data_IF_143882389784
#
_entry.id   IF_143882389784
#
_cell.length_a   1.000
_cell.length_b   1.000
_cell.length_c   1.000
_cell.angle_alpha   90.00
_cell.angle_beta   90.00
_cell.angle_gamma   90.00
#
_symmetry.space_group_name_H-M   'P 1'
#
loop_
_entity.id
_entity.type
_entity.pdbx_description
1 polymer ?
#
# COMPACT_ATOMS: atom_id res chain seq x y z
N UNK A 1 30.70 38.31 2.28
CA UNK A 1 29.25 39.47 3.03
C UNK A 1 28.81 39.63 1.78
N UNK A 2 27.89 38.85 1.39
CA UNK A 2 27.14 39.22 0.43
C UNK A 2 26.50 40.53 0.12
N UNK A 3 27.09 41.05 -1.08
CA UNK A 3 26.12 42.81 -0.84
C UNK A 3 25.75 42.54 -2.23
N UNK A 4 24.80 42.63 -3.20
CA UNK A 4 23.23 42.75 -4.06
C UNK A 4 23.46 44.56 -3.67
N UNK A 5 23.90 45.65 -4.51
CA UNK A 5 23.31 46.47 -5.00
C UNK A 5 22.09 46.90 -4.84
N UNK A 6 20.88 47.68 -3.47
CA UNK A 6 19.86 48.27 -4.20
C UNK A 6 19.91 49.36 -2.57
N UNK A 7 19.66 50.77 -3.42
CA UNK A 7 19.37 51.48 -2.22
C UNK A 7 18.59 51.91 -1.13
N UNK A 8 19.04 52.04 -0.36
CA UNK A 8 18.09 52.59 1.32
C UNK A 8 17.12 51.74 2.20
N UNK A 9 17.41 51.53 3.54
CA UNK A 9 16.95 52.09 4.59
C UNK A 9 16.84 50.84 5.51
N UNK A 10 17.63 50.64 6.59
CA UNK A 10 18.16 49.78 7.43
C UNK A 10 17.10 48.81 7.61
N UNK A 11 17.16 48.00 8.38
CA UNK A 11 16.87 47.50 9.69
C UNK A 11 18.18 45.43 9.65
N UNK A 12 18.70 45.26 10.56
CA UNK A 12 19.52 44.05 10.70
C UNK A 12 18.06 43.40 11.32
N UNK A 13 17.81 42.22 10.28
CA UNK A 13 17.01 41.03 9.90
C UNK A 13 17.43 40.20 9.35
N UNK A 14 18.22 39.06 10.06
CA UNK A 14 18.17 37.73 8.76
C UNK A 14 16.70 36.89 8.56
N UNK A 15 15.95 37.37 7.51
CA UNK A 15 15.15 36.42 7.62
C UNK A 15 15.19 35.92 6.46
N UNK A 16 15.52 34.53 6.57
CA UNK A 16 15.43 33.73 5.01
C UNK A 16 14.90 33.93 4.45
N UNK A 17 14.60 34.45 2.80
CA UNK A 17 14.07 34.91 2.09
C UNK A 17 13.26 33.18 1.25
N UNK A 18 13.51 32.66 1.58
CA UNK A 18 13.55 31.66 0.66
C UNK A 18 14.21 30.06 1.11
N UNK A 19 13.71 28.79 0.43
CA UNK A 19 14.58 27.82 0.60
C UNK A 19 14.50 27.13 -0.66
N UNK A 20 15.20 26.59 -1.34
CA UNK A 20 15.01 25.85 -2.58
C UNK A 20 15.91 24.38 -2.30
N UNK A 21 15.14 23.69 -2.82
CA UNK A 21 15.38 22.25 -2.83
C UNK A 21 16.40 21.69 -3.44
N UNK A 22 16.78 20.94 -3.15
CA UNK A 22 18.75 20.89 -4.10
C UNK A 22 18.29 19.04 -4.80
N UNK A 23 17.44 18.49 -3.86
CA UNK A 23 17.13 16.80 -4.55
C UNK A 23 16.48 17.22 -6.42
N UNK A 24 17.80 16.03 -6.76
CA UNK A 24 17.64 15.80 -8.22
C UNK A 24 17.86 17.24 -9.05
N UNK A 25 18.49 18.65 -8.26
CA UNK A 25 19.03 19.57 -9.05
C UNK A 25 20.56 19.55 -9.31
N UNK A 26 20.69 20.20 -10.74
CA UNK A 26 22.14 19.77 -11.46
C UNK A 26 22.61 21.35 -10.93
N UNK A 27 24.06 20.90 -10.43
CA UNK A 27 25.05 22.32 -10.04
C UNK A 27 26.43 22.21 -10.70
N UNK A 28 26.53 23.32 -11.28
CA UNK A 28 27.57 23.44 -12.52
C UNK A 28 28.40 24.55 -11.98
N UNK A 29 29.91 24.52 -12.04
CA UNK A 29 30.59 26.29 -12.62
C UNK A 29 30.35 26.52 -13.92
N UNK A 30 30.20 28.11 -13.59
CA UNK A 30 30.15 28.87 -14.53
C UNK A 30 30.60 30.05 -15.02
N UNK A 31 31.11 30.66 -15.64
CA UNK A 31 31.96 31.94 -15.98
C UNK A 31 30.63 33.20 -16.82
N UNK A 32 30.45 34.13 -16.04
CA UNK A 32 29.45 35.14 -16.46
C UNK A 32 30.40 36.66 -16.68
N UNK A 33 30.49 37.45 -18.02
CA UNK A 33 30.85 38.55 -18.40
C UNK A 33 30.72 39.94 -16.77
N UNK A 34 32.02 39.67 -16.24
CA UNK A 34 32.14 40.49 -15.04
C UNK A 34 31.68 39.96 -13.40
N UNK A 35 31.80 38.64 -13.84
CA UNK A 35 31.23 36.98 -12.60
C UNK A 35 31.82 36.56 -13.08
N UNK A 36 32.97 36.41 -12.58
CA UNK A 36 33.94 35.03 -13.08
C UNK A 36 33.75 33.75 -12.42
N UNK A 37 33.05 34.11 -10.96
CA UNK A 37 33.10 32.36 -10.16
C UNK A 37 31.62 32.35 -9.87
N UNK A 38 30.80 31.79 -10.83
CA UNK A 38 29.60 31.62 -10.77
C UNK A 38 29.12 30.18 -10.66
N UNK A 39 28.17 29.66 -9.91
CA UNK A 39 27.35 28.59 -9.68
C UNK A 39 26.59 28.56 -10.37
N UNK A 40 26.01 27.92 -11.15
CA UNK A 40 24.44 27.50 -11.95
C UNK A 40 23.86 26.31 -11.31
N UNK A 41 22.60 26.38 -10.67
CA UNK A 41 21.83 25.59 -9.74
C UNK A 41 20.39 25.06 -11.39
N UNK A 42 19.81 23.84 -11.87
CA UNK A 42 18.94 24.09 -12.80
C UNK A 42 18.52 22.85 -12.56
N UNK A 43 16.82 22.38 -12.40
CA UNK A 43 16.15 21.45 -12.32
C UNK A 43 15.02 21.67 -13.68
N UNK A 44 14.23 20.14 -13.64
CA UNK A 44 12.99 20.33 -14.83
C UNK A 44 12.31 21.17 -14.37
N UNK A 45 11.34 21.29 -13.49
CA UNK A 45 10.60 21.82 -12.93
C UNK A 45 11.26 23.35 -12.22
N UNK A 46 12.48 23.91 -12.77
CA UNK A 46 12.40 25.16 -12.36
C UNK A 46 12.00 26.27 -13.70
N UNK A 47 11.15 27.18 -13.79
CA UNK A 47 10.80 28.39 -14.63
C UNK A 47 12.08 29.59 -14.47
N UNK A 48 13.54 28.51 -14.66
CA UNK A 48 15.03 29.20 -14.88
C UNK A 48 15.74 28.49 -14.27
N UNK A 49 17.13 28.97 -14.22
CA UNK A 49 18.05 28.57 -13.48
C UNK A 49 18.09 29.61 -12.32
N UNK A 50 19.07 29.51 -11.37
CA UNK A 50 19.29 30.03 -10.63
C UNK A 50 21.04 30.26 -10.08
N UNK A 51 21.42 31.45 -10.24
CA UNK A 51 22.95 31.82 -10.56
C UNK A 51 23.28 32.11 -8.69
N UNK A 52 24.45 31.77 -8.46
CA UNK A 52 25.18 32.09 -7.54
C UNK A 52 26.37 32.96 -7.60
N UNK A 53 27.09 33.56 -7.00
CA UNK A 53 27.91 34.13 -7.33
C UNK A 53 29.10 33.99 -6.13
N UNK A 54 29.91 33.24 -6.62
CA UNK A 54 31.43 33.58 -5.40
C UNK A 54 32.19 34.96 -5.38
N UNK A 55 33.07 35.12 -4.14
CA UNK A 55 33.80 36.14 -4.12
C UNK A 55 35.16 35.29 -4.59
N UNK A 56 35.47 34.34 -4.38
CA UNK A 56 36.66 33.61 -4.84
C UNK A 56 36.53 32.36 -5.59
N UNK A 57 37.32 31.47 -6.25
CA UNK A 57 37.07 30.45 -6.94
C UNK A 57 37.67 29.13 -6.03
N UNK A 58 38.29 29.49 -4.69
CA UNK A 58 38.09 28.41 -3.46
C UNK A 58 36.32 28.43 -3.34
N UNK A 59 35.86 29.32 -2.89
CA UNK A 59 34.61 30.01 -2.37
C UNK A 59 34.09 28.75 -3.00
N UNK A 60 33.76 29.02 -4.46
CA UNK A 60 33.14 28.72 -5.67
C UNK A 60 32.85 27.32 -5.91
N UNK A 61 34.36 26.49 -5.93
CA UNK A 61 34.86 25.37 -5.61
C UNK A 61 34.29 24.42 -4.15
N UNK A 62 34.54 25.13 -3.04
CA UNK A 62 33.77 24.77 -1.98
C UNK A 62 32.67 24.58 -1.90
N UNK A 63 31.51 25.89 -2.51
CA UNK A 63 30.37 25.55 -2.30
C UNK A 63 29.42 24.95 -3.43
N UNK A 64 30.05 24.49 -4.61
CA UNK A 64 29.69 23.78 -5.88
C UNK A 64 30.03 22.31 -4.90
N UNK A 65 31.34 21.90 -4.03
CA UNK A 65 31.17 20.10 -3.58
C UNK A 65 30.06 20.06 -2.39
N UNK A 66 30.12 21.04 -1.84
CA UNK A 66 28.80 20.98 -0.85
C UNK A 66 27.39 20.84 -1.26
N UNK A 67 27.17 21.57 -2.44
CA UNK A 67 25.56 21.59 -3.15
C UNK A 67 25.65 20.16 -3.49
N UNK A 68 26.26 19.72 -4.62
CA UNK A 68 26.71 18.60 -5.03
C UNK A 68 25.99 17.27 -4.26
N UNK A 69 27.04 17.24 -3.30
CA UNK A 69 26.73 16.06 -2.04
C UNK A 69 25.50 16.44 -1.18
N UNK A 70 24.89 17.45 -1.17
CA UNK A 70 23.67 17.57 -0.39
C UNK A 70 22.59 17.30 -1.14
N UNK A 71 22.71 17.44 -2.37
CA UNK A 71 21.71 17.15 -3.22
C UNK A 71 21.34 15.75 -3.58
N UNK A 72 22.47 15.13 -3.70
CA UNK A 72 22.54 13.32 -4.10
C UNK A 72 22.35 12.37 -2.03
N UNK A 73 22.44 12.82 -1.49
CA UNK A 73 22.01 12.60 0.00
C UNK A 73 20.26 12.72 0.13
N UNK A 74 19.62 13.88 0.16
CA UNK A 74 18.30 14.36 -0.39
C UNK A 74 17.49 13.35 -1.43
N UNK A 75 18.13 13.51 -2.67
CA UNK A 75 17.54 12.79 -3.59
C UNK A 75 17.60 10.89 -3.22
N UNK A 76 19.05 10.14 -2.97
CA UNK A 76 18.89 9.11 -2.38
C UNK A 76 18.12 8.96 -1.37
N UNK A 77 17.67 9.67 0.01
CA UNK A 77 16.71 9.37 0.77
C UNK A 77 15.32 9.02 0.48
N UNK A 78 14.91 10.13 -0.74
CA UNK A 78 13.59 10.14 -1.25
C UNK A 78 13.48 9.11 -2.23
N UNK A 79 14.32 8.38 -2.72
CA UNK A 79 14.33 6.59 -3.92
C UNK A 79 13.81 5.91 -2.41
N UNK A 80 14.57 5.72 -1.58
CA UNK A 80 14.76 4.62 -0.30
C UNK A 80 13.62 4.65 0.34
N UNK A 81 12.84 6.28 0.69
CA UNK A 81 11.42 6.20 0.76
C UNK A 81 10.03 5.52 0.21
N UNK A 82 10.42 5.95 -1.58
CA UNK A 82 9.69 5.49 -2.13
C UNK A 82 9.47 3.95 -2.46
N UNK A 83 10.81 3.34 -2.44
CA UNK A 83 11.04 2.28 -2.75
C UNK A 83 10.41 1.21 -1.26
N UNK A 84 10.17 1.83 0.08
CA UNK A 84 9.62 1.72 1.16
C UNK A 84 8.39 1.35 0.85
N UNK A 85 7.52 2.33 0.79
CA UNK A 85 6.20 2.86 0.44
C UNK A 85 5.73 1.68 -0.78
N UNK A 86 6.37 1.20 -1.97
CA UNK A 86 6.09 0.28 -2.90
C UNK A 86 6.19 -0.82 -2.31
N UNK A 87 7.11 -1.07 -1.13
CA UNK A 87 7.11 -2.44 -1.01
C UNK A 87 5.84 -2.64 0.13
N UNK A 88 5.22 -1.55 0.97
CA UNK A 88 4.23 -1.58 2.29
C UNK A 88 3.24 -2.15 1.21
N UNK A 89 2.73 -0.99 0.15
CA UNK A 89 1.63 -1.13 -1.06
C UNK A 89 1.53 -2.71 -1.34
N UNK A 90 2.90 -3.23 -1.81
CA UNK A 90 2.65 -4.85 -2.57
C UNK A 90 2.39 -5.65 -1.75
N UNK A 91 2.44 -5.62 -0.41
CA UNK A 91 2.34 -6.16 0.85
C UNK A 91 1.00 -5.91 1.44
N UNK A 92 0.21 -4.69 1.86
CA UNK A 92 -1.00 -4.90 1.95
C UNK A 92 -1.65 -5.19 0.63
N UNK A 93 -1.80 -5.28 -0.38
CA UNK A 93 -2.01 -5.67 -1.51
C UNK A 93 -2.12 -7.16 -1.57
N UNK A 94 -1.26 -7.66 -1.16
CA UNK A 94 -0.97 -9.28 -0.95
C UNK A 94 -1.80 -9.92 0.27
N UNK A 95 -1.45 -9.67 1.45
CA UNK A 95 -2.41 -9.50 2.36
C UNK A 95 -3.67 -9.31 2.23
N UNK A 96 -4.81 -8.31 1.75
CA UNK A 96 -6.07 -8.35 1.26
C UNK A 96 -6.43 -9.15 0.34
N UNK A 97 -5.37 -9.85 -0.60
CA UNK A 97 -5.42 -11.40 -1.41
C UNK A 97 -5.76 -11.91 -0.88
N UNK A 98 -4.86 -12.33 0.34
CA UNK A 98 -5.25 -13.96 1.13
C UNK A 98 -5.79 -13.45 1.74
N UNK A 99 -6.38 -12.96 2.51
CA UNK A 99 -7.82 -12.50 3.44
C UNK A 99 -8.79 -12.90 2.54
N UNK A 100 -9.06 -12.36 1.22
CA UNK A 100 -10.28 -12.51 0.46
C UNK A 100 -10.42 -14.28 0.26
N UNK A 101 -9.12 -15.20 -0.34
CA UNK A 101 -9.51 -16.50 -0.17
C UNK A 101 -9.92 -17.00 0.49
N UNK A 102 -8.95 -16.68 1.59
CA UNK A 102 -9.73 -17.46 3.06
C UNK A 102 -10.91 -17.38 3.98
N UNK A 103 -11.36 -16.25 3.38
CA UNK A 103 -12.88 -16.27 3.36
C UNK A 103 -14.13 -16.48 2.53
N UNK A 104 -13.55 -16.68 0.91
CA UNK A 104 -14.09 -17.74 0.22
C UNK A 104 -14.01 -19.05 0.88
N UNK A 105 -12.83 -19.71 0.67
CA UNK A 105 -12.97 -21.16 1.41
C UNK A 105 -13.51 -21.31 2.85
N UNK A 106 -13.90 -20.46 3.70
CA UNK A 106 -14.94 -20.46 5.01
C UNK A 106 -16.33 -20.71 3.94
N UNK A 107 -16.54 -19.67 3.22
CA UNK A 107 -17.95 -19.17 2.51
C UNK A 107 -18.37 -20.91 2.28
N UNK A 108 -17.51 -21.75 1.21
CA UNK A 108 -17.19 -22.72 0.49
C UNK A 108 -17.72 -23.96 1.43
N UNK A 109 -17.09 -24.20 2.83
CA UNK A 109 -17.26 -24.95 3.87
C UNK A 109 -18.40 -24.71 4.33
N UNK A 110 -18.85 -23.57 4.90
CA UNK A 110 -20.64 -23.02 5.10
C UNK A 110 -21.65 -23.60 4.41
N UNK A 111 -21.43 -23.57 2.92
CA UNK A 111 -22.60 -23.62 1.97
C UNK A 111 -22.54 -25.11 2.06
N UNK A 112 -21.45 -26.30 2.02
CA UNK A 112 -21.22 -27.47 1.99
C UNK A 112 -21.84 -27.87 3.21
N UNK A 113 -21.40 -27.35 4.78
CA UNK A 113 -22.38 -27.90 5.88
C UNK A 113 -23.80 -27.30 5.74
N UNK A 114 -24.40 -26.47 5.09
CA UNK A 114 -26.02 -26.15 5.33
C UNK A 114 -26.62 -27.29 4.25
N UNK A 115 -25.46 -27.71 3.26
CA UNK A 115 -26.88 -28.44 2.08
C UNK A 115 -26.37 -30.46 2.93
N UNK A 116 -25.32 -30.55 3.55
CA UNK A 116 -25.11 -31.63 4.33
C UNK A 116 -25.99 -31.54 5.68
N UNK A 117 -26.56 -30.79 6.56
CA UNK A 117 -27.56 -30.96 7.22
C UNK A 117 -29.06 -30.57 6.85
N UNK A 118 -29.56 -29.68 5.53
CA UNK A 118 -31.03 -30.43 5.03
C UNK A 118 -30.41 -31.48 4.97
N UNK A 119 -29.98 -32.58 3.73
CA UNK A 119 -30.16 -33.52 3.23
C UNK A 119 -29.66 -34.84 4.62
N UNK A 120 -29.55 -34.31 5.83
CA UNK A 120 -29.41 -34.89 6.93
C UNK A 120 -30.83 -34.99 7.58
N UNK A 121 -31.61 -33.33 7.57
CA UNK A 121 -32.93 -33.40 8.09
C UNK A 121 -34.19 -34.42 7.44
N UNK A 122 -33.70 -34.24 5.92
CA UNK A 122 -34.77 -35.04 5.17
C UNK A 122 -34.66 -36.80 5.73
N UNK A 123 -33.22 -37.26 5.45
CA UNK A 123 -33.03 -38.28 5.87
C UNK A 123 -33.30 -38.92 7.48
N UNK A 124 -33.50 -38.15 8.28
CA UNK A 124 -34.13 -38.44 9.46
C UNK A 124 -35.98 -38.18 9.43
N UNK A 125 -36.37 -37.33 8.87
CA UNK A 125 -37.83 -37.30 8.48
C UNK A 125 -38.22 -38.72 7.73
N UNK A 126 -37.58 -38.89 6.85
CA UNK A 126 -38.33 -40.18 5.64
C UNK A 126 -38.08 -41.78 6.69
N UNK A 127 -36.80 -41.46 7.33
CA UNK A 127 -36.92 -42.67 8.36
C UNK A 127 -37.74 -42.78 9.39
N UNK A 128 -37.83 -41.35 9.62
CA UNK A 128 -39.52 -41.97 10.79
C UNK A 128 -40.85 -42.16 10.14
N UNK A 129 -41.27 -41.66 9.10
CA UNK A 129 -42.05 -42.27 7.69
C UNK A 129 -41.95 -43.82 7.74
N UNK A 130 -40.93 -44.05 7.30
CA UNK A 130 -40.37 -45.86 7.27
C UNK A 130 -40.95 -46.54 8.56
N UNK A 131 -40.11 -45.83 9.97
CA UNK A 131 -40.28 -46.57 11.12
C UNK A 131 -41.78 -46.89 11.41
N UNK A 132 -43.11 -45.69 11.34
CA UNK A 132 -44.25 -45.81 10.73
C UNK A 132 -44.71 -47.06 10.29
N UNK A 133 -44.45 -46.95 8.64
CA UNK A 133 -44.93 -48.31 8.03
C UNK A 133 -45.00 -49.23 8.36
N UNK A 134 -43.41 -49.52 8.64
CA UNK A 134 -42.86 -50.91 9.31
C UNK A 134 -43.83 -51.63 10.34
N UNK A 135 -43.62 -50.47 11.28
CA UNK A 135 -44.52 -50.86 12.62
C UNK A 135 -46.54 -51.98 11.74
N UNK A 136 -46.58 -50.12 11.06
CA UNK A 136 -47.90 -51.06 10.95
C UNK A 136 -48.29 -52.05 9.84
N UNK A 137 -47.22 -52.45 9.12
CA UNK A 137 -46.96 -54.08 8.56
C UNK A 137 -47.08 -54.91 9.45
N UNK A 138 -46.02 -54.76 10.63
CA UNK A 138 -45.61 -55.32 11.86
C UNK A 138 -47.40 -55.90 12.39
N UNK A 139 -47.91 -55.18 12.30
CA UNK A 139 -49.32 -55.11 13.52
C UNK A 139 -50.01 -56.20 12.54
N UNK A 140 -50.36 -55.44 11.41
CA UNK A 140 -51.02 -56.15 10.60
C UNK A 140 -51.08 -57.59 10.12
N UNK A 141 -49.36 -58.18 10.17
CA UNK A 141 -49.15 -59.54 9.95
C UNK A 141 -49.01 -59.93 11.29
N UNK A 142 -49.31 -59.79 11.97
CA UNK A 142 -49.42 -60.08 13.91
C UNK A 142 -50.72 -60.42 13.79
N UNK A 143 -51.86 -59.63 13.78
CA UNK A 143 -52.98 -59.71 13.36
C UNK A 143 -53.50 -61.15 12.45
N UNK A 144 -53.42 -61.03 11.09
CA UNK A 144 -53.26 -61.96 10.36
C UNK A 144 -52.91 -63.05 10.69
N UNK A 145 -52.06 -63.61 11.65
CA UNK A 145 -51.70 -64.87 11.88
C UNK A 145 -52.40 -65.67 12.98
N UNK A 146 -52.86 -64.28 13.50
CA UNK A 146 -53.55 -64.97 14.97
C UNK A 146 -55.43 -65.22 14.09
N UNK A 147 -55.41 -64.25 13.45
CA UNK A 147 -56.74 -64.78 12.85
C UNK A 147 -56.53 -66.31 12.47
N UNK A 148 -55.34 -66.62 11.40
CA UNK A 148 -55.35 -68.01 10.59
C UNK A 148 -55.40 -68.68 11.63
N UNK A 149 -54.30 -68.82 13.30
CA UNK A 149 -54.87 -69.58 14.15
C UNK A 149 -56.03 -69.85 14.48
N UNK A 150 -56.59 -69.16 14.57
CA UNK A 150 -58.84 -69.42 15.17
C UNK A 150 -59.12 -70.10 14.25
N UNK A 151 -58.50 -69.97 13.04
CA UNK A 151 -59.27 -70.98 11.76
C UNK A 151 -58.98 -72.39 11.90
N UNK A 152 -57.88 -72.71 12.62
CA UNK A 152 -57.57 -74.44 12.25
C UNK A 152 -57.60 -75.11 13.46
#
# INVERSE_FOLDING_TARGET
MWSAARQASGSSATNGEGVIPLGGCVVEAKEEPNMPFVMKISHEDFHGNILLAAETEFDQQHWLEMLQESGKVTWQNAQLGEAMIGSLEAQGLQLAKEKQEYLDKLMEETEELCLQREQKAELERLNQVLEVEKNRIEEMVQDLKSEQEQIK
#
